data_IF_094835702654
#
_entry.id   IF_094835702654
#
_cell.length_a   1.000
_cell.length_b   1.000
_cell.length_c   1.000
_cell.angle_alpha   90.00
_cell.angle_beta   90.00
_cell.angle_gamma   90.00
#
_symmetry.space_group_name_H-M   'P 1'
#
loop_
_entity.id
_entity.type
_entity.pdbx_description
1 polymer ?
#
# COMPACT_ATOMS: atom_id res chain seq x y z
N UNK A 1 17.66 7.04 33.44
CA UNK A 1 16.06 6.06 33.34
C UNK A 1 15.08 6.42 32.42
N UNK A 2 15.38 5.47 31.14
CA UNK A 2 14.22 5.66 29.87
C UNK A 2 13.36 4.86 29.66
N UNK A 3 12.33 5.30 30.01
CA UNK A 3 11.21 4.46 29.81
C UNK A 3 11.26 3.84 28.17
N UNK A 4 11.79 2.94 27.63
CA UNK A 4 11.19 2.70 25.89
C UNK A 4 10.27 1.85 25.91
N UNK A 5 9.52 3.01 25.57
CA UNK A 5 8.32 2.83 24.90
C UNK A 5 8.20 2.09 24.05
N UNK A 6 8.12 0.55 24.11
CA UNK A 6 8.65 -0.58 22.86
C UNK A 6 6.80 -0.08 22.46
N UNK A 7 7.01 -0.47 21.02
CA UNK A 7 6.01 -0.10 20.33
C UNK A 7 4.90 -1.40 20.65
N UNK A 8 3.52 -1.44 21.10
CA UNK A 8 2.55 -2.44 21.39
C UNK A 8 2.49 -3.54 20.31
N UNK A 9 2.81 -4.39 21.01
CA UNK A 9 2.85 -5.70 19.53
C UNK A 9 1.21 -4.92 18.99
N UNK A 10 1.32 -4.74 17.70
CA UNK A 10 0.09 -5.00 16.71
C UNK A 10 -0.47 -6.55 16.99
N UNK A 11 -1.56 -6.94 17.35
CA UNK A 11 -2.10 -7.76 18.08
C UNK A 11 -2.15 -8.49 16.63
N UNK A 12 -1.90 -9.53 16.28
CA UNK A 12 -1.89 -10.59 15.16
C UNK A 12 -3.66 -10.00 14.67
N UNK A 13 -3.45 -9.73 13.27
CA UNK A 13 -5.38 -9.30 13.30
C UNK A 13 -6.07 -10.79 12.84
N UNK A 14 -6.67 -11.50 13.62
CA UNK A 14 -7.02 -12.90 13.09
C UNK A 14 -8.36 -13.47 12.14
N UNK A 15 -8.48 -12.02 11.65
CA UNK A 15 -10.07 -11.70 11.29
C UNK A 15 -10.12 -11.30 9.53
N UNK A 16 -8.79 -11.26 9.02
CA UNK A 16 -8.60 -10.80 7.56
C UNK A 16 -9.15 -11.89 6.80
N UNK A 17 -10.07 -12.30 6.31
CA UNK A 17 -10.14 -13.51 5.40
C UNK A 17 -10.17 -12.99 3.86
N UNK A 18 -10.16 -10.92 3.77
CA UNK A 18 -9.68 -10.58 2.74
C UNK A 18 -9.46 -9.02 3.08
N UNK A 19 -8.42 -9.82 2.22
CA UNK A 19 -7.30 -8.24 1.45
C UNK A 19 -8.23 -7.18 1.27
N UNK A 20 -8.45 -5.84 1.32
CA UNK A 20 -8.85 -4.97 0.29
C UNK A 20 -7.65 -3.80 -0.12
N UNK A 21 -7.39 -4.09 -1.29
CA UNK A 21 -5.94 -3.48 -1.77
C UNK A 21 -6.04 -2.69 -2.78
N UNK A 22 -5.87 -0.85 -2.24
CA UNK A 22 -6.20 0.01 -3.49
C UNK A 22 -4.76 0.35 -4.27
N UNK A 23 -5.13 0.13 -5.74
CA UNK A 23 -4.01 0.49 -6.39
C UNK A 23 -3.96 1.62 -6.98
N UNK A 24 -3.09 2.43 -6.71
CA UNK A 24 -3.30 3.74 -7.27
C UNK A 24 -2.11 4.15 -8.13
N UNK A 25 -1.99 3.96 -9.70
CA UNK A 25 -1.07 3.90 -10.53
C UNK A 25 -1.83 4.18 -11.90
N UNK A 26 -1.24 4.83 -12.83
CA UNK A 26 -1.84 5.38 -14.11
C UNK A 26 -0.95 4.13 -14.77
N UNK A 27 -0.07 3.89 -15.11
CA UNK A 27 0.19 2.65 -15.80
C UNK A 27 -0.68 1.35 -15.57
N UNK A 28 -1.22 0.60 -16.59
CA UNK A 28 -1.57 -0.57 -16.37
C UNK A 28 -1.13 -1.78 -16.41
N UNK A 29 0.17 -1.61 -16.89
CA UNK A 29 1.88 -2.80 -16.49
C UNK A 29 1.71 -2.91 -15.34
N UNK A 30 1.78 -1.72 -14.47
CA UNK A 30 2.21 -2.02 -13.08
C UNK A 30 0.64 -2.63 -12.12
N UNK A 31 -0.14 -2.51 -12.64
CA UNK A 31 -1.59 -3.17 -12.32
C UNK A 31 -1.66 -4.33 -12.64
N UNK A 32 -1.04 -4.88 -13.76
CA UNK A 32 -0.68 -6.38 -13.98
C UNK A 32 0.06 -7.47 -12.86
N UNK A 33 1.31 -6.30 -13.16
CA UNK A 33 2.34 -7.25 -12.17
C UNK A 33 2.02 -7.18 -10.26
N UNK A 34 1.66 -5.37 -10.26
CA UNK A 34 1.33 -6.31 -9.01
C UNK A 34 0.15 -6.98 -8.05
N UNK A 35 -0.82 -6.69 -9.35
CA UNK A 35 -2.15 -8.12 -9.07
C UNK A 35 -1.69 -9.53 -9.01
N UNK A 36 -0.23 -9.79 -9.97
CA UNK A 36 0.03 -11.09 -9.79
C UNK A 36 0.83 -11.18 -8.51
N UNK A 37 1.76 -10.39 -8.51
CA UNK A 37 2.53 -10.48 -7.10
C UNK A 37 1.93 -10.72 -6.08
N UNK A 38 0.59 -9.66 -5.64
CA UNK A 38 0.16 -9.96 -4.53
C UNK A 38 -1.10 -11.64 -4.40
N UNK A 39 -1.26 -11.70 -5.54
CA UNK A 39 -1.94 -13.23 -5.74
C UNK A 39 -0.89 -13.83 -5.07
N UNK A 40 -0.03 -14.28 -5.37
CA UNK A 40 1.09 -15.21 -5.25
C UNK A 40 1.65 -15.26 -3.78
N UNK A 41 1.58 -13.93 -3.76
CA UNK A 41 1.66 -13.48 -1.38
C UNK A 41 0.93 -14.12 -0.85
N UNK A 42 0.25 -13.73 -1.00
CA UNK A 42 -1.07 -14.52 -0.50
C UNK A 42 -1.94 -15.99 -0.50
N UNK A 43 -1.20 -16.63 -1.70
CA UNK A 43 -1.52 -17.85 -1.71
C UNK A 43 -1.66 -19.28 -0.94
N UNK A 44 -0.24 -18.47 0.17
CA UNK A 44 0.01 -19.88 1.13
C UNK A 44 -0.95 -19.33 2.87
N UNK A 45 -1.48 -18.28 2.79
CA UNK A 45 -2.48 -17.83 4.20
C UNK A 45 -4.00 -17.54 3.79
N UNK A 46 -4.15 -18.02 2.33
CA UNK A 46 -5.67 -18.36 2.09
C UNK A 46 -6.21 -17.56 2.17
N UNK A 47 -5.76 -16.20 1.80
CA UNK A 47 -6.50 -14.62 2.21
C UNK A 47 -7.06 -14.27 0.67
N UNK A 48 -8.32 -14.09 0.74
CA UNK A 48 -8.36 -13.09 -0.69
C UNK A 48 -8.35 -11.92 -0.85
N UNK A 49 -8.11 -12.23 -2.31
CA UNK A 49 -7.62 -10.55 -2.45
C UNK A 49 -8.68 -9.96 -3.34
N UNK A 50 -9.40 -8.54 -2.84
CA UNK A 50 -10.05 -7.66 -3.31
C UNK A 50 -9.61 -6.56 -3.80
N UNK A 51 -8.98 -6.87 -4.97
CA UNK A 51 -7.59 -5.47 -5.97
C UNK A 51 -8.81 -4.19 -6.40
N UNK A 52 -8.94 -3.04 -5.62
CA UNK A 52 -9.29 -2.18 -6.72
C UNK A 52 -7.96 -1.44 -7.44
N UNK A 53 -7.99 -1.25 -8.86
CA UNK A 53 -7.47 -0.34 -9.35
C UNK A 53 -7.86 1.54 -9.53
N UNK A 54 -6.97 2.29 -9.06
CA UNK A 54 -7.77 3.54 -9.65
C UNK A 54 -6.42 4.11 -10.22
N UNK A 55 -6.69 4.53 -11.31
CA UNK A 55 -5.56 5.54 -12.61
C UNK A 55 -5.67 6.49 -12.62
N UNK A 56 -6.90 7.21 -11.78
CA UNK A 56 -6.50 9.04 -11.40
C UNK A 56 -6.48 9.05 -10.41
N UNK A 57 -5.35 9.42 -9.62
CA UNK A 57 -5.13 9.81 -8.07
C UNK A 57 -5.92 11.65 -7.90
N UNK A 58 -6.56 12.16 -8.77
CA UNK A 58 -7.19 13.42 -8.88
C UNK A 58 -8.41 13.35 -8.11
N UNK A 59 -9.04 12.31 -8.95
CA UNK A 59 -10.40 11.76 -9.06
C UNK A 59 -10.50 11.15 -8.11
N UNK A 60 -10.02 10.23 -7.26
CA UNK A 60 -9.66 9.58 -6.34
C UNK A 60 -9.96 10.83 -4.85
N UNK A 61 -8.83 11.86 -4.30
CA UNK A 61 -8.81 12.68 -3.55
C UNK A 61 -10.19 13.58 -3.38
N UNK A 62 -11.05 13.78 -4.48
CA UNK A 62 -11.93 14.04 -4.97
C UNK A 62 -13.62 13.52 -4.45
N UNK A 63 -13.40 12.27 -4.42
CA UNK A 63 -14.33 11.42 -4.73
C UNK A 63 -14.00 10.34 -3.83
N UNK A 64 -13.21 10.21 -2.40
CA UNK A 64 -12.39 9.59 -1.39
C UNK A 64 -13.47 8.12 -1.09
N UNK A 65 -13.39 7.01 -1.55
CA UNK A 65 -14.42 6.31 -1.00
C UNK A 65 -14.67 5.95 0.48
N UNK A 66 -15.94 5.95 1.08
CA UNK A 66 -16.34 5.64 2.24
C UNK A 66 -15.95 4.61 2.99
N UNK A 67 -15.66 3.34 2.30
CA UNK A 67 -15.16 2.17 2.78
C UNK A 67 -13.95 2.25 2.45
N UNK A 68 -13.32 2.62 3.30
CA UNK A 68 -11.36 2.63 3.67
C UNK A 68 -10.96 1.39 2.97
N UNK A 69 -9.78 1.23 2.32
CA UNK A 69 -8.78 0.01 2.07
C UNK A 69 -8.07 -0.32 3.47
N UNK A 70 -7.83 -1.21 3.61
CA UNK A 70 -6.75 -1.81 4.28
C UNK A 70 -5.41 -1.52 4.12
N UNK A 71 -4.91 -1.79 2.09
CA UNK A 71 -3.72 -1.06 1.93
C UNK A 71 -4.11 -0.06 0.98
N UNK A 72 -3.32 0.57 1.17
CA UNK A 72 -3.23 1.68 -0.40
C UNK A 72 -1.07 1.43 -1.23
N UNK A 73 -1.55 0.32 -2.36
CA UNK A 73 -0.21 0.98 -3.05
C UNK A 73 -0.27 1.86 -4.15
N UNK A 74 0.65 2.75 -4.11
CA UNK A 74 0.42 4.29 -4.39
C UNK A 74 1.97 4.42 -5.53
N UNK A 75 1.65 4.41 -6.87
CA UNK A 75 2.62 5.07 -7.73
C UNK A 75 3.19 6.61 -7.15
N UNK A 76 4.57 6.64 -6.84
CA UNK A 76 5.11 8.21 -6.35
C UNK A 76 4.46 8.75 -7.28
N UNK A 77 4.24 8.73 -8.72
CA UNK A 77 4.46 9.91 -9.79
C UNK A 77 2.89 10.67 -9.38
N UNK A 78 2.34 9.47 -9.00
CA UNK A 78 0.79 9.77 -8.88
C UNK A 78 0.50 10.98 -7.99
N UNK A 79 0.60 10.56 -6.26
CA UNK A 79 0.53 11.85 -5.21
C UNK A 79 1.62 12.79 -5.71
N UNK A 80 2.69 13.27 -6.72
CA UNK A 80 3.19 14.48 -7.18
C UNK A 80 2.38 14.72 -7.84
N UNK A 81 1.36 14.45 -8.78
CA UNK A 81 1.03 14.94 -9.44
C UNK A 81 -0.72 15.86 -8.81
N UNK A 82 -0.90 14.65 -7.91
CA UNK A 82 -1.58 15.59 -6.65
C UNK A 82 -0.96 16.68 -6.02
N UNK A 83 0.31 16.74 -5.96
CA UNK A 83 0.88 17.73 -4.88
C UNK A 83 0.86 17.37 -3.58
N UNK A 84 0.96 16.00 -3.49
CA UNK A 84 1.11 15.32 -1.90
C UNK A 84 -0.40 15.33 -1.01
N UNK A 85 -1.74 15.76 -1.89
CA UNK A 85 -3.26 15.62 -1.32
C UNK A 85 -3.14 14.01 -1.17
N UNK A 86 -2.69 13.24 -2.33
CA UNK A 86 -2.75 11.85 -2.32
C UNK A 86 -2.72 10.63 -0.87
N UNK A 87 -1.20 11.40 -0.44
CA UNK A 87 -0.89 10.69 0.95
C UNK A 87 -1.60 11.32 2.11
N UNK A 88 -1.78 12.40 1.73
CA UNK A 88 -2.43 13.42 3.34
C UNK A 88 -4.14 12.33 3.18
N UNK A 89 -4.69 12.25 2.17
CA UNK A 89 -6.20 12.13 1.89
C UNK A 89 -5.96 10.57 2.47
N UNK A 90 -5.35 9.59 2.77
CA UNK A 90 -4.95 8.41 2.82
C UNK A 90 -4.70 8.09 3.99
N UNK A 91 -3.90 8.86 4.50
CA UNK A 91 -3.20 8.92 5.83
C UNK A 91 -4.32 9.71 7.10
N UNK A 92 -5.32 10.67 6.20
CA UNK A 92 -6.94 11.27 7.27
C UNK A 92 -8.27 10.10 7.26
N UNK A 93 -7.78 9.30 6.39
CA UNK A 93 -8.71 7.83 6.23
C UNK A 93 -8.08 6.80 6.98
N UNK A 94 -6.88 6.73 7.51
CA UNK A 94 -5.93 5.66 8.46
C UNK A 94 -5.52 4.76 7.36
N UNK A 95 -5.69 4.80 6.26
CA UNK A 95 -5.15 4.05 5.29
C UNK A 95 -4.03 3.57 5.32
N UNK A 96 -2.87 2.31 5.78
CA UNK A 96 -1.25 2.59 5.14
C UNK A 96 -1.47 2.35 3.73
N UNK A 97 -0.45 3.20 3.71
CA UNK A 97 0.49 2.86 2.39
C UNK A 97 1.91 2.67 1.60
N UNK A 98 1.99 1.86 0.74
CA UNK A 98 3.34 1.71 0.41
C UNK A 98 3.54 2.27 -0.81
N UNK A 99 4.50 3.59 -0.82
CA UNK A 99 4.67 4.07 -2.11
C UNK A 99 5.70 3.61 -2.97
N UNK A 100 5.18 3.47 -4.13
CA UNK A 100 5.79 2.60 -5.40
C UNK A 100 6.42 3.87 -5.79
N UNK A 101 7.76 4.18 -6.61
CA UNK A 101 8.65 4.27 -7.93
C UNK A 101 9.27 3.39 -8.69
N UNK A 102 9.46 4.12 -10.14
CA UNK A 102 10.58 3.74 -10.64
C UNK A 102 11.79 3.56 -10.53
N UNK A 103 12.55 2.52 -10.53
CA UNK A 103 13.83 2.63 -10.37
C UNK A 103 15.02 3.79 -10.86
N UNK A 104 14.12 4.04 -12.22
CA UNK A 104 14.70 5.58 -12.52
C UNK A 104 14.74 6.86 -12.11
N UNK A 105 13.46 7.03 -11.52
CA UNK A 105 12.73 7.61 -10.73
C UNK A 105 13.29 7.97 -9.22
N UNK A 106 14.45 6.94 -8.25
CA UNK A 106 13.98 7.14 -7.30
C UNK A 106 15.12 7.91 -6.66
N UNK A 107 16.03 8.74 -7.24
CA UNK A 107 16.79 9.73 -7.01
C UNK A 107 16.55 10.96 -6.93
N UNK A 108 15.04 11.21 -7.40
CA UNK A 108 14.69 12.69 -6.99
C UNK A 108 13.78 13.17 -5.66
N UNK A 109 14.39 12.82 -4.05
CA UNK A 109 13.47 13.27 -3.44
C UNK A 109 12.31 12.18 -2.39
N UNK A 110 11.87 11.28 -2.50
CA UNK A 110 10.61 10.75 -2.12
C UNK A 110 11.88 9.73 -0.99
N UNK A 111 11.53 9.65 0.16
CA UNK A 111 13.02 9.02 1.34
C UNK A 111 12.33 7.94 2.06
N UNK A 112 10.85 7.81 1.36
CA UNK A 112 10.46 6.56 1.63
C UNK A 112 9.82 5.71 0.82
N UNK A 113 9.95 5.59 -0.54
CA UNK A 113 9.84 4.82 -1.54
C UNK A 113 9.86 3.84 -1.75
N UNK A 114 9.58 2.77 -2.23
CA UNK A 114 9.94 1.03 -2.37
C UNK A 114 10.21 1.53 -4.17
N UNK A 115 11.02 0.60 -4.48
CA UNK A 115 11.03 0.43 -6.08
C UNK A 115 9.87 -0.66 -6.54
N UNK A 116 8.88 -0.24 -7.68
CA UNK A 116 8.03 -1.61 -7.97
C UNK A 116 8.59 -2.72 -7.98
N UNK A 117 9.80 -3.46 -7.96
CA UNK A 117 10.53 -4.34 -8.01
C UNK A 117 10.60 -4.93 -6.55
N UNK A 118 10.56 -4.31 -5.44
CA UNK A 118 10.14 -4.35 -3.85
C UNK A 118 9.46 -4.50 -3.85
N UNK A 119 7.67 -4.54 -4.43
CA UNK A 119 6.55 -4.18 -3.73
C UNK A 119 6.43 -5.77 -3.15
N UNK A 120 7.22 -7.11 -3.82
CA UNK A 120 7.02 -8.55 -2.80
C UNK A 120 7.59 -8.35 -1.21
N UNK A 121 8.62 -7.16 -0.96
CA UNK A 121 9.34 -7.22 -0.03
C UNK A 121 8.92 -6.38 1.04
N UNK A 122 8.06 -5.23 0.34
CA UNK A 122 7.44 -4.18 1.05
C UNK A 122 5.78 -4.94 1.81
N UNK A 123 5.09 -5.87 1.06
CA UNK A 123 4.35 -6.61 1.53
C UNK A 123 4.48 -7.64 2.83
N UNK A 124 5.49 -8.53 2.29
CA UNK A 124 5.84 -9.10 3.09
C UNK A 124 5.85 -8.65 4.65
N UNK A 125 6.70 -7.27 4.93
CA UNK A 125 7.23 -6.39 5.84
C UNK A 125 5.87 -5.80 6.44
N UNK A 126 4.74 -5.34 5.61
CA UNK A 126 3.32 -4.76 5.94
C UNK A 126 3.04 -6.19 6.66
N UNK A 127 2.91 -7.58 6.26
CA UNK A 127 1.85 -8.67 6.51
C UNK A 127 3.04 -9.28 7.71
N UNK A 128 3.77 -9.04 8.30
CA UNK A 128 4.70 -9.25 9.39
C UNK A 128 4.31 -8.45 10.54
N UNK A 129 4.01 -7.38 10.30
CA UNK A 129 3.84 -6.14 11.16
C UNK A 129 2.62 -5.79 11.79
N UNK A 130 1.73 -6.69 10.77
CA UNK A 130 0.01 -6.95 11.35
C UNK A 130 -0.08 -8.52 11.72
N UNK A 131 0.47 -9.32 11.72
CA UNK A 131 0.58 -10.72 12.22
C UNK A 131 -0.67 -11.06 10.96
N UNK A 132 -0.31 -10.90 9.94
CA UNK A 132 -0.82 -11.64 9.01
C UNK A 132 -0.07 -12.47 8.25
N UNK A 133 -0.34 -13.82 8.93
CA UNK A 133 0.18 -14.99 8.33
C UNK A 133 1.31 -15.38 9.70
N UNK A 134 0.79 -14.93 10.93
CA UNK A 134 1.75 -15.38 11.98
C UNK A 134 1.11 -16.51 12.69
#
# INVERSE_FOLDING_TARGET
>A
MSTDTAPAPLMPHPALETLEVWLICRRGEHQARARETLITLLQPWSLRLSLRWMPDARELVQQMPQRPASLAVVEARADRACQGQLLSALERQHIETLCMDDLADMGNGAARSWCWSELPRAMQLWMRRHGVGG
#
